data_IF_569578651614
#
_entry.id   IF_569578651614
#
_cell.length_a   1.000
_cell.length_b   1.000
_cell.length_c   1.000
_cell.angle_alpha   90.00
_cell.angle_beta   90.00
_cell.angle_gamma   90.00
#
_symmetry.space_group_name_H-M   'P 1'
#
loop_
_entity.id
_entity.type
_entity.pdbx_description
1 polymer ?
#
# COMPACT_ATOMS: atom_id res chain seq x y z
N UNK A 1 28.97 4.89 7.36
CA UNK A 1 27.67 5.37 7.79
C UNK A 1 27.87 6.33 9.38
N UNK A 2 29.08 5.96 9.75
CA UNK A 2 29.06 6.69 10.99
C UNK A 2 29.13 8.25 10.60
N UNK A 3 29.59 8.35 9.33
CA UNK A 3 30.79 10.18 9.20
C UNK A 3 29.45 11.52 8.81
N UNK A 4 28.13 10.14 8.68
CA UNK A 4 26.95 11.16 8.84
C UNK A 4 25.76 10.52 9.67
N UNK A 5 26.22 10.10 10.62
CA UNK A 5 25.46 9.79 11.80
C UNK A 5 24.75 11.08 12.62
N UNK A 6 25.18 11.50 12.71
CA UNK A 6 25.15 13.08 13.27
C UNK A 6 24.64 14.20 12.88
N UNK A 7 24.49 13.83 11.44
CA UNK A 7 24.35 14.89 10.49
C UNK A 7 22.38 15.19 10.55
N UNK A 8 22.03 16.10 10.80
CA UNK A 8 20.60 16.37 10.67
C UNK A 8 20.13 16.19 9.24
N UNK A 9 20.87 16.86 8.33
CA UNK A 9 20.37 17.27 6.91
C UNK A 9 21.46 16.15 5.98
N UNK A 10 20.76 14.70 5.82
CA UNK A 10 21.77 14.04 4.42
C UNK A 10 21.48 14.56 3.26
N UNK A 11 22.76 14.11 2.37
CA UNK A 11 22.88 14.84 0.94
C UNK A 11 21.85 14.11 -0.03
N UNK A 12 21.08 14.98 -1.09
CA UNK A 12 19.97 14.40 -1.78
C UNK A 12 20.58 13.13 -2.77
N UNK A 13 21.81 13.07 -2.88
CA UNK A 13 22.43 12.04 -3.67
C UNK A 13 22.15 10.66 -2.95
N UNK A 14 21.91 10.48 -1.55
CA UNK A 14 21.56 9.54 -0.79
C UNK A 14 20.04 8.91 -1.08
N UNK A 15 19.39 9.64 -1.83
CA UNK A 15 17.89 9.61 -2.12
C UNK A 15 17.93 8.84 -3.80
N UNK A 16 18.91 9.51 -4.54
CA UNK A 16 18.97 9.73 -5.59
C UNK A 16 19.35 7.90 -5.95
N UNK A 17 20.58 7.08 -5.09
CA UNK A 17 21.11 5.99 -5.60
C UNK A 17 20.06 4.81 -4.36
N UNK A 18 19.13 5.46 -3.60
CA UNK A 18 18.37 4.49 -3.33
C UNK A 18 17.24 4.56 -4.34
N UNK A 19 16.86 5.12 -4.85
CA UNK A 19 15.80 5.25 -5.93
C UNK A 19 16.02 4.10 -7.42
N UNK A 20 17.87 4.66 -7.45
CA UNK A 20 18.36 3.72 -8.37
C UNK A 20 18.35 2.29 -8.03
N UNK A 21 18.91 2.09 -6.99
CA UNK A 21 19.12 0.91 -6.29
C UNK A 21 17.97 -0.12 -6.43
N UNK A 22 16.41 0.82 -5.62
CA UNK A 22 15.49 0.14 -5.73
C UNK A 22 14.45 -0.17 -7.20
N UNK A 23 14.81 0.54 -8.19
CA UNK A 23 14.21 -0.03 -9.61
C UNK A 23 15.46 -1.12 -9.87
N UNK A 24 16.68 -1.03 -9.50
CA UNK A 24 17.43 -2.18 -10.12
C UNK A 24 17.48 -3.40 -9.20
N UNK A 25 18.66 -4.12 -9.03
CA UNK A 25 18.26 -5.28 -8.86
C UNK A 25 18.45 -5.31 -7.23
N UNK A 26 18.13 -4.30 -6.43
CA UNK A 26 18.18 -4.27 -5.28
C UNK A 26 19.06 -4.60 -4.26
N UNK A 27 20.10 -4.59 -4.37
CA UNK A 27 21.42 -5.14 -3.84
C UNK A 27 21.27 -4.46 -2.39
N UNK A 28 21.18 -3.57 -2.05
CA UNK A 28 21.02 -3.03 -0.94
C UNK A 28 20.25 -2.57 0.60
N UNK A 29 19.43 -1.82 -0.72
CA UNK A 29 17.89 -1.28 -0.09
C UNK A 29 16.89 -2.84 0.48
N UNK A 30 17.35 -3.90 0.00
CA UNK A 30 16.67 -4.88 0.89
C UNK A 30 17.60 -5.47 1.72
N UNK A 31 18.78 -4.95 2.05
CA UNK A 31 19.64 -5.68 3.18
C UNK A 31 19.74 -5.29 4.31
N UNK A 32 19.59 -6.08 5.28
CA UNK A 32 19.72 -5.88 6.76
C UNK A 32 20.73 -5.07 7.34
N UNK A 33 22.05 -5.13 7.00
CA UNK A 33 23.10 -4.50 6.99
C UNK A 33 23.13 -2.71 6.37
N UNK A 34 22.76 -2.41 5.81
CA UNK A 34 21.70 -1.23 5.32
C UNK A 34 20.75 -0.45 5.90
N UNK A 35 19.72 -1.86 6.64
CA UNK A 35 18.54 -1.27 6.83
C UNK A 35 18.41 0.51 7.38
N UNK A 36 19.06 0.50 8.75
CA UNK A 36 19.73 2.08 9.35
C UNK A 36 19.06 3.74 8.29
N UNK A 37 20.18 2.97 7.51
CA UNK A 37 20.37 3.25 6.25
C UNK A 37 19.09 4.07 5.76
N UNK A 38 18.33 3.05 5.28
CA UNK A 38 17.50 3.00 4.04
C UNK A 38 16.25 3.62 4.72
N UNK A 39 16.01 3.37 6.07
CA UNK A 39 14.81 3.53 6.96
C UNK A 39 15.15 5.45 7.17
N UNK A 40 16.39 5.88 7.17
CA UNK A 40 16.78 7.08 7.35
C UNK A 40 16.51 8.00 6.11
N UNK A 41 16.98 7.62 4.67
CA UNK A 41 16.38 7.44 3.07
C UNK A 41 14.96 7.96 3.37
N UNK A 42 14.58 6.71 3.59
CA UNK A 42 12.79 6.63 3.69
C UNK A 42 11.82 7.68 4.22
N UNK A 43 12.67 8.38 5.53
CA UNK A 43 11.92 9.37 5.72
C UNK A 43 11.70 10.71 4.96
N UNK A 44 12.41 11.03 3.96
CA UNK A 44 12.15 12.12 3.30
C UNK A 44 10.58 11.99 2.38
N UNK A 45 10.01 10.43 2.41
CA UNK A 45 9.08 9.93 1.55
C UNK A 45 7.65 10.72 2.02
N UNK A 46 8.09 10.71 3.84
CA UNK A 46 6.79 10.74 4.94
C UNK A 46 5.51 9.83 4.64
N UNK A 47 5.73 8.65 4.07
CA UNK A 47 5.22 7.30 3.78
C UNK A 47 4.51 6.99 5.33
N UNK A 48 3.47 6.94 5.78
CA UNK A 48 2.97 6.01 6.50
C UNK A 48 3.04 4.45 6.10
N UNK A 49 4.45 3.65 6.62
CA UNK A 49 4.01 1.99 5.57
C UNK A 49 2.97 1.48 6.41
N UNK A 50 2.54 0.10 6.24
CA UNK A 50 1.77 -0.69 6.83
C UNK A 50 2.58 -1.86 7.93
N UNK A 51 2.05 -1.81 9.60
CA UNK A 51 2.53 -2.58 9.85
C UNK A 51 2.89 -3.99 9.48
N UNK A 52 4.07 -4.64 9.73
CA UNK A 52 3.92 -6.17 9.43
C UNK A 52 3.16 -7.55 9.89
N UNK A 53 3.09 -6.95 11.08
CA UNK A 53 1.93 -7.74 11.46
C UNK A 53 0.59 -7.86 10.42
N UNK A 54 0.35 -6.61 9.88
CA UNK A 54 -1.02 -6.57 9.33
C UNK A 54 -1.08 -7.63 7.91
N UNK A 55 0.32 -7.13 6.96
CA UNK A 55 0.45 -7.62 6.37
C UNK A 55 0.87 -9.25 6.40
N UNK A 56 1.40 -9.75 7.76
CA UNK A 56 1.11 -11.04 8.07
C UNK A 56 0.36 -11.89 8.16
N UNK A 57 -1.02 -10.69 9.15
CA UNK A 57 -2.28 -11.64 8.64
C UNK A 57 -2.96 -11.45 7.85
N UNK A 58 -2.71 -10.98 6.59
CA UNK A 58 -3.16 -11.07 5.11
C UNK A 58 -2.43 -12.58 4.47
N UNK A 59 -1.65 -12.97 5.12
CA UNK A 59 -0.84 -14.26 4.56
C UNK A 59 -1.57 -15.31 5.22
N UNK A 60 -2.58 -15.05 6.31
CA UNK A 60 -3.20 -16.62 7.09
C UNK A 60 -4.21 -16.61 7.48
N UNK A 61 -5.23 -15.49 7.04
CA UNK A 61 -6.31 -15.41 6.85
C UNK A 61 -6.86 -15.46 5.43
N UNK A 62 -6.41 -15.90 4.69
CA UNK A 62 -6.39 -16.26 3.01
C UNK A 62 -6.23 -17.82 3.05
N UNK A 63 -5.31 -18.00 4.10
CA UNK A 63 -5.44 -19.97 4.33
C UNK A 63 -6.38 -20.43 4.89
N UNK A 64 -7.63 -19.75 5.72
CA UNK A 64 -8.40 -19.93 6.65
C UNK A 64 -9.95 -19.63 6.90
N UNK A 65 -9.89 -18.61 6.04
CA UNK A 65 -11.53 -18.45 6.01
C UNK A 65 -12.64 -19.30 4.61
N UNK A 66 -11.83 -20.71 5.05
CA UNK A 66 -13.34 -21.72 4.26
C UNK A 66 -13.72 -22.40 5.30
N UNK A 67 -14.29 -22.45 6.42
CA UNK A 67 -15.65 -23.69 6.67
C UNK A 67 -17.11 -23.75 6.29
N UNK A 68 -17.56 -24.32 5.89
CA UNK A 68 -17.92 -25.76 6.49
C UNK A 68 -17.89 -26.49 5.53
N UNK A 69 -17.98 -28.20 6.35
CA UNK A 69 -18.39 -29.59 5.71
C UNK A 69 -18.83 -30.36 4.69
N UNK A 70 -17.28 -30.94 4.10
CA UNK A 70 -17.80 -32.43 3.78
C UNK A 70 -16.89 -33.22 3.97
N UNK A 71 -17.10 -34.84 4.29
CA UNK A 71 -16.35 -35.47 4.36
C UNK A 71 -15.57 -35.84 3.81
N UNK A 72 -14.69 -36.36 3.81
CA UNK A 72 -13.89 -37.97 3.18
C UNK A 72 -12.50 -37.46 1.89
N UNK A 73 -11.24 -37.77 2.37
CA UNK A 73 -10.57 -38.49 1.17
C UNK A 73 -9.68 -37.56 0.55
N UNK A 74 -8.08 -38.48 1.39
CA UNK A 74 -6.94 -38.32 0.81
C UNK A 74 -5.72 -37.11 0.69
N UNK A 75 -4.30 -37.52 1.10
CA UNK A 75 -3.66 -36.56 0.94
C UNK A 75 -3.33 -36.14 -0.51
N UNK A 76 -3.42 -35.61 -1.23
CA UNK A 76 -2.65 -35.03 -2.76
C UNK A 76 -1.44 -34.33 -1.84
N UNK A 77 -0.34 -34.59 -2.80
CA UNK A 77 1.00 -33.74 -2.54
C UNK A 77 0.93 -32.54 -3.19
N UNK A 78 0.79 -31.13 -2.23
CA UNK A 78 1.31 -29.77 -2.71
C UNK A 78 2.59 -30.14 -3.22
N UNK A 79 2.90 -30.02 -4.64
CA UNK A 79 4.21 -29.65 -5.11
C UNK A 79 4.83 -27.94 -4.12
N UNK A 80 5.99 -28.39 -3.83
CA UNK A 80 6.25 -26.80 -3.48
C UNK A 80 6.65 -25.63 -4.47
N UNK A 81 5.76 -24.88 -4.08
CA UNK A 81 6.47 -23.58 -4.88
C UNK A 81 7.93 -22.96 -4.66
N UNK A 82 8.22 -23.61 -5.76
CA UNK A 82 10.45 -23.33 -5.84
C UNK A 82 9.99 -21.81 -6.79
N UNK A 83 10.05 -20.57 -5.69
CA UNK A 83 10.64 -19.40 -6.13
C UNK A 83 10.28 -18.45 -5.08
N UNK A 84 11.35 -18.74 -3.66
CA UNK A 84 11.81 -17.62 -3.50
C UNK A 84 13.23 -17.91 -2.90
N UNK A 85 13.79 -18.54 -3.23
CA UNK A 85 15.12 -18.83 -3.10
C UNK A 85 15.90 -17.36 -3.39
N UNK A 86 15.99 -16.81 -1.93
CA UNK A 86 17.04 -16.04 -1.79
C UNK A 86 18.63 -16.23 -2.11
N UNK A 87 19.06 -15.46 -3.24
CA UNK A 87 20.07 -15.76 -3.45
C UNK A 87 20.95 -15.15 -2.29
N UNK A 88 21.07 -15.80 -1.00
CA UNK A 88 22.13 -15.43 -0.43
C UNK A 88 23.36 -15.62 -0.71
N UNK A 89 23.79 -14.29 -1.24
CA UNK A 89 25.57 -14.25 -1.60
C UNK A 89 26.16 -14.94 0.23
N UNK A 90 26.91 -15.79 0.11
CA UNK A 90 27.64 -15.69 1.75
C UNK A 90 28.53 -14.97 1.69
N UNK A 91 28.09 -13.80 2.80
CA UNK A 91 28.92 -13.27 3.19
C UNK A 91 28.66 -13.73 4.73
N UNK A 92 30.13 -14.05 5.38
CA UNK A 92 29.87 -14.14 6.88
C UNK A 92 29.08 -13.93 7.62
N UNK A 93 28.48 -14.19 8.47
CA UNK A 93 27.45 -13.86 9.10
C UNK A 93 28.16 -13.88 10.58
N UNK A 94 28.38 -12.02 10.26
CA UNK A 94 29.34 -11.58 11.77
C UNK A 94 27.29 -11.36 12.01
N UNK A 95 27.55 -11.81 13.68
CA UNK A 95 26.22 -11.77 14.14
C UNK A 95 26.25 -10.17 14.99
N UNK A 96 25.49 -9.51 14.72
CA UNK A 96 25.16 -8.34 14.56
C UNK A 96 24.28 -8.14 16.33
N UNK A 97 25.64 -7.59 16.98
CA UNK A 97 24.54 -6.94 18.82
C UNK A 97 23.63 -6.12 18.65
N UNK A 98 22.75 -6.81 19.13
CA UNK A 98 21.29 -6.37 19.33
C UNK A 98 21.36 -4.47 19.81
N UNK A 99 22.82 -3.81 19.71
CA UNK A 99 22.84 -2.71 20.54
C UNK A 99 22.89 -1.88 19.00
N UNK A 100 23.14 -1.93 18.01
CA UNK A 100 23.58 -1.51 16.57
C UNK A 100 22.08 -1.01 15.99
N UNK A 101 20.75 -0.79 16.33
CA UNK A 101 19.81 -0.08 15.87
C UNK A 101 20.17 1.28 16.20
N UNK A 102 20.70 2.07 14.84
CA UNK A 102 21.19 3.45 15.04
C UNK A 102 19.82 4.18 14.70
N UNK A 103 19.89 5.31 15.29
CA UNK A 103 18.98 6.13 15.40
C UNK A 103 18.14 6.35 14.06
N UNK A 104 16.81 6.46 13.49
CA UNK A 104 15.66 7.08 12.65
C UNK A 104 14.98 8.25 12.45
N UNK A 105 15.48 9.51 12.18
CA UNK A 105 15.43 10.33 11.96
C UNK A 105 14.74 11.23 11.18
N UNK A 106 14.52 12.66 10.53
CA UNK A 106 14.11 13.08 9.29
C UNK A 106 15.35 13.38 8.91
N UNK A 107 15.80 13.41 7.68
CA UNK A 107 16.99 13.78 7.03
C UNK A 107 16.94 14.68 6.32
N UNK A 108 15.70 15.32 5.63
CA UNK A 108 15.62 15.30 4.79
C UNK A 108 14.68 16.79 5.00
N UNK A 109 14.41 17.17 5.64
CA UNK A 109 13.40 18.31 5.80
C UNK A 109 13.66 19.57 5.15
N UNK A 110 15.35 20.20 5.01
CA UNK A 110 15.69 21.24 4.25
C UNK A 110 15.64 20.54 2.78
N UNK A 111 15.90 19.74 2.55
CA UNK A 111 15.62 19.10 1.12
C UNK A 111 14.29 18.44 0.51
N UNK A 112 13.25 18.85 1.01
CA UNK A 112 11.87 18.07 0.53
C UNK A 112 11.55 18.15 -0.33
N UNK A 113 11.88 19.55 -0.81
CA UNK A 113 10.31 19.71 -2.20
C UNK A 113 11.50 19.57 -3.24
N UNK A 114 12.83 19.66 -3.18
CA UNK A 114 13.59 19.07 -4.22
C UNK A 114 14.10 17.62 -4.32
N UNK A 115 13.74 17.03 -2.78
CA UNK A 115 13.66 15.39 -3.18
C UNK A 115 12.32 15.18 -3.51
N UNK A 116 11.28 15.67 -3.20
CA UNK A 116 9.71 15.30 -4.25
C UNK A 116 9.77 15.28 -5.35
N UNK A 117 10.69 16.69 -5.88
CA UNK A 117 10.18 17.08 -7.37
C UNK A 117 11.01 15.80 -8.16
N UNK A 118 12.18 14.91 -7.70
CA UNK A 118 13.14 14.45 -8.33
C UNK A 118 12.47 13.21 -8.31
N UNK A 119 11.73 12.66 -7.19
CA UNK A 119 11.41 10.98 -6.90
C UNK A 119 9.76 11.10 -7.95
N UNK A 120 9.43 12.45 -8.09
CA UNK A 120 8.22 12.50 -9.14
C UNK A 120 8.65 12.49 -10.62
N UNK A 121 9.35 12.76 -11.02
CA UNK A 121 10.30 12.85 -12.00
C UNK A 121 10.11 11.49 -12.54
N UNK A 122 11.28 10.95 -11.84
CA UNK A 122 11.98 9.12 -12.03
C UNK A 122 10.50 8.19 -12.09
N UNK A 123 9.41 8.67 -11.05
CA UNK A 123 8.40 8.03 -11.15
C UNK A 123 7.51 8.09 -12.06
N UNK A 124 7.49 9.66 -12.67
CA UNK A 124 6.65 9.69 -14.06
C UNK A 124 7.82 9.49 -15.09
N UNK A 125 8.52 9.61 -15.56
CA UNK A 125 9.29 8.36 -16.40
C UNK A 125 8.89 6.99 -16.58
N UNK A 126 9.59 6.45 -15.64
CA UNK A 126 9.14 5.50 -15.68
C UNK A 126 7.52 4.77 -16.12
N UNK A 127 6.76 4.73 -15.86
CA UNK A 127 5.27 5.21 -15.73
C UNK A 127 4.85 5.26 -17.25
N UNK A 128 5.32 6.57 -17.27
CA UNK A 128 5.61 6.54 -19.10
C UNK A 128 6.39 6.48 -20.05
N UNK A 129 7.26 5.73 -19.89
CA UNK A 129 7.85 5.17 -20.68
C UNK A 129 6.89 3.82 -21.84
N UNK A 130 7.26 4.38 -23.13
CA UNK A 130 5.87 3.41 -23.95
C UNK A 130 6.93 1.69 -23.84
N UNK A 131 6.40 1.60 -23.28
CA UNK A 131 6.23 -0.34 -22.91
C UNK A 131 4.94 -1.05 -22.61
N UNK A 132 4.97 -2.36 -23.66
CA UNK A 132 3.43 -2.78 -23.62
C UNK A 132 2.92 -2.76 -21.79
N UNK A 133 1.71 -2.34 -21.55
CA UNK A 133 1.33 -2.08 -20.20
C UNK A 133 1.43 -2.83 -19.06
N UNK A 134 1.82 -4.46 -19.41
CA UNK A 134 2.51 -5.59 -18.72
C UNK A 134 3.59 -5.57 -18.33
N UNK A 135 4.64 -4.83 -18.85
CA UNK A 135 6.32 -4.67 -18.69
C UNK A 135 6.74 -4.26 -17.38
N UNK A 136 5.38 -3.35 -16.41
CA UNK A 136 6.20 -3.02 -14.84
C UNK A 136 6.25 -4.19 -13.86
N UNK A 137 7.58 -3.22 -13.85
CA UNK A 137 8.39 -4.03 -12.86
C UNK A 137 7.82 -3.97 -11.34
N UNK A 138 8.17 -5.35 -10.68
CA UNK A 138 7.42 -4.88 -9.06
C UNK A 138 8.34 -4.40 -8.07
N UNK A 139 9.27 -3.92 -8.88
CA UNK A 139 10.52 -3.05 -8.33
C UNK A 139 9.90 -1.43 -8.27
N UNK A 140 9.30 -1.35 -9.79
CA UNK A 140 8.55 0.15 -9.28
C UNK A 140 7.09 -0.16 -8.75
N UNK A 141 6.46 -1.03 -8.53
CA UNK A 141 5.77 -1.22 -7.35
C UNK A 141 5.95 -1.00 -6.10
N UNK A 142 6.96 -1.20 -6.01
CA UNK A 142 7.64 -1.20 -4.55
C UNK A 142 8.21 0.05 -4.11
N UNK A 143 9.05 0.77 -4.69
CA UNK A 143 9.12 2.02 -4.95
C UNK A 143 7.81 3.22 -4.60
N UNK A 144 6.49 2.89 -5.67
CA UNK A 144 5.46 3.59 -5.36
C UNK A 144 4.84 3.73 -4.28
N UNK A 145 5.15 1.92 -3.42
CA UNK A 145 4.74 1.80 -2.44
C UNK A 145 5.65 2.86 -0.96
N UNK A 146 6.64 2.93 -1.34
CA UNK A 146 7.47 3.54 -0.58
C UNK A 146 7.20 4.80 -0.58
N UNK A 147 6.91 5.21 -1.44
CA UNK A 147 6.88 7.19 -1.52
C UNK A 147 5.37 7.49 -2.03
N UNK A 148 4.55 6.43 -0.97
CA UNK A 148 2.72 6.99 -0.87
C UNK A 148 2.32 8.71 -0.38
N UNK A 149 3.51 9.01 0.55
CA UNK A 149 3.58 9.61 1.47
C UNK A 149 3.07 11.39 0.74
N UNK A 150 3.68 10.86 -0.67
CA UNK A 150 3.63 12.26 -1.95
C UNK A 150 1.98 12.09 -2.32
N UNK A 151 1.05 12.85 -2.54
CA UNK A 151 0.27 13.01 -2.93
C UNK A 151 -0.14 12.58 -4.73
N UNK A 152 1.05 13.34 -5.59
CA UNK A 152 1.26 12.94 -6.64
C UNK A 152 1.44 11.65 -6.85
N UNK A 153 2.17 10.80 -6.25
CA UNK A 153 2.39 9.31 -6.34
C UNK A 153 1.30 8.89 -6.19
N UNK A 154 0.01 9.21 -5.41
CA UNK A 154 -1.26 8.42 -4.74
C UNK A 154 -2.15 8.39 -6.36
N UNK A 155 -1.73 9.54 -6.81
CA UNK A 155 -2.91 9.63 -7.49
C UNK A 155 -2.45 8.84 -9.36
N UNK A 156 -1.01 8.60 -9.22
CA UNK A 156 -0.73 8.15 -10.30
C UNK A 156 -0.97 6.77 -9.87
N UNK A 157 -0.76 5.97 -8.89
CA UNK A 157 -0.64 4.72 -9.02
C UNK A 157 -2.24 3.96 -9.08
N UNK A 158 -3.38 5.17 -8.53
CA UNK A 158 -4.64 4.48 -8.28
C UNK A 158 -5.54 4.40 -9.61
N UNK A 159 -4.43 5.21 -10.44
CA UNK A 159 -5.45 5.07 -12.13
C UNK A 159 -5.11 3.86 -12.63
N UNK A 160 -3.76 3.20 -12.36
CA UNK A 160 -3.36 2.31 -13.08
C UNK A 160 -3.51 0.43 -12.36
N UNK A 161 -3.67 1.18 -10.64
CA UNK A 161 -3.80 0.39 -9.64
C UNK A 161 -5.26 -1.14 -10.16
N UNK A 162 -6.55 -1.36 -10.43
CA UNK A 162 -7.27 -2.59 -10.84
C UNK A 162 -6.57 -3.03 -11.91
N UNK A 163 -5.48 -2.41 -13.09
CA UNK A 163 -5.24 -3.68 -13.86
C UNK A 163 -3.17 -4.33 -13.35
N UNK A 164 -3.14 -3.84 -12.11
CA UNK A 164 -1.54 -4.16 -11.65
C UNK A 164 -2.33 -5.53 -10.58
N UNK A 165 -3.63 -5.05 -9.74
CA UNK A 165 -4.74 -6.07 -8.71
C UNK A 165 -4.77 -6.93 -9.52
N UNK A 166 -5.10 -7.07 -10.95
CA UNK A 166 -5.94 -8.26 -11.89
C UNK A 166 -4.49 -9.02 -12.57
N UNK A 167 -3.15 -8.79 -12.19
CA UNK A 167 -1.88 -9.58 -13.01
C UNK A 167 -1.17 -10.15 -11.99
N UNK A 168 -1.42 -11.23 -12.70
CA UNK A 168 -0.98 -12.42 -11.38
C UNK A 168 0.71 -12.22 -11.23
N UNK A 169 1.44 -11.14 -12.09
CA UNK A 169 3.08 -11.18 -11.60
C UNK A 169 3.02 -10.30 -10.43
N UNK A 170 2.22 -9.35 -10.51
CA UNK A 170 2.09 -7.79 -9.78
C UNK A 170 1.00 -7.98 -8.92
N UNK A 171 0.39 -9.00 -8.53
CA UNK A 171 -0.97 -8.46 -7.90
C UNK A 171 -0.31 -8.68 -6.15
N UNK A 172 0.63 -9.17 -5.78
CA UNK A 172 1.33 -9.25 -4.43
C UNK A 172 1.70 -7.71 -4.13
N UNK A 173 2.63 -7.05 -5.09
CA UNK A 173 3.03 -6.10 -4.72
C UNK A 173 2.03 -4.61 -4.83
N UNK A 174 1.14 -5.37 -5.67
CA UNK A 174 0.06 -3.97 -6.03
C UNK A 174 -0.98 -3.99 -4.93
N UNK A 175 -1.49 -5.28 -3.99
CA UNK A 175 -1.89 -5.09 -2.94
C UNK A 175 -1.16 -4.27 -1.73
N UNK A 176 -0.17 -4.60 -2.03
CA UNK A 176 0.85 -3.90 -0.49
C UNK A 176 0.85 -2.16 -1.26
N UNK A 177 0.99 -1.49 -1.88
CA UNK A 177 0.91 -0.53 -2.36
C UNK A 177 -0.64 -0.11 -2.45
N UNK A 178 -1.31 -0.68 -2.63
CA UNK A 178 -3.17 -0.38 -2.44
C UNK A 178 -3.45 -0.08 -0.81
N UNK A 179 -2.55 -0.30 0.03
CA UNK A 179 -2.87 -0.48 1.13
C UNK A 179 -2.24 0.69 1.87
N UNK A 180 -0.62 0.72 0.98
CA UNK A 180 0.46 1.78 1.59
C UNK A 180 -0.60 3.28 1.19
N UNK A 181 -1.40 3.42 -0.17
CA UNK A 181 -1.94 4.55 -0.46
C UNK A 181 -3.18 4.48 0.40
N UNK A 182 -3.87 3.86 0.57
CA UNK A 182 -5.06 4.26 1.45
C UNK A 182 -4.94 4.68 2.85
N UNK A 183 -3.60 4.36 3.57
CA UNK A 183 -3.29 4.40 4.47
C UNK A 183 -3.00 6.23 4.97
N UNK A 184 -2.07 6.41 3.75
CA UNK A 184 -1.37 7.64 3.27
C UNK A 184 -2.80 9.22 2.68
N UNK A 185 -4.17 8.25 2.27
CA UNK A 185 -4.70 8.92 1.79
C UNK A 185 -5.70 9.93 3.19
N UNK A 186 -4.98 10.69 3.68
CA UNK A 186 -4.74 11.63 5.03
C UNK A 186 -5.15 12.86 5.17
N UNK A 187 -5.08 13.45 4.02
CA UNK A 187 -4.91 15.31 3.94
C UNK A 187 -6.38 15.60 3.50
N UNK A 188 -7.05 14.44 2.88
CA UNK A 188 -8.63 15.09 2.54
C UNK A 188 -8.61 16.35 1.12
N UNK A 189 -7.20 16.56 0.68
CA UNK A 189 -7.54 17.23 -0.48
C UNK A 189 -7.88 17.10 -1.51
N UNK A 190 -7.98 17.92 -2.41
CA UNK A 190 -8.14 17.70 -4.01
C UNK A 190 -7.51 15.95 -4.93
N UNK A 191 -6.32 15.81 -4.36
CA UNK A 191 -5.93 14.86 -4.95
C UNK A 191 -6.60 13.55 -4.18
N UNK A 192 -6.58 13.79 -2.70
CA UNK A 192 -6.54 12.78 -2.02
C UNK A 192 -8.53 12.19 -2.35
N UNK A 193 -9.25 13.03 -2.90
CA UNK A 193 -11.11 13.37 -3.24
C UNK A 193 -11.07 12.75 -4.55
N UNK A 194 -9.84 12.95 -5.34
CA UNK A 194 -9.94 11.86 -7.14
C UNK A 194 -9.11 10.68 -6.81
N UNK A 195 -8.06 10.48 -5.55
CA UNK A 195 -7.81 9.28 -4.85
C UNK A 195 -8.85 8.32 -5.29
N UNK A 196 -9.66 8.83 -3.79
CA UNK A 196 -11.41 8.26 -3.29
C UNK A 196 -12.09 8.00 -5.03
N UNK A 197 -12.21 9.19 -6.07
CA UNK A 197 -12.92 8.88 -6.98
C UNK A 197 -12.58 7.64 -7.65
N UNK A 198 -11.33 7.18 -7.96
CA UNK A 198 -10.89 6.66 -8.65
C UNK A 198 -10.55 5.36 -7.76
N UNK A 199 -10.84 4.92 -6.53
CA UNK A 199 -10.71 3.94 -5.95
C UNK A 199 -12.19 2.83 -5.86
N UNK A 200 -12.90 3.65 -5.76
CA UNK A 200 -14.68 3.01 -6.11
C UNK A 200 -15.03 2.51 -7.63
N UNK A 201 -14.23 3.44 -8.48
CA UNK A 201 -14.35 2.58 -10.04
C UNK A 201 -13.72 1.30 -10.18
N UNK A 202 -12.58 1.20 -8.98
CA UNK A 202 -11.89 -0.26 -9.34
C UNK A 202 -12.77 -1.43 -9.69
N UNK A 203 -12.68 -2.37 -10.54
CA UNK A 203 -13.16 -3.77 -10.29
C UNK A 203 -12.83 -4.76 -10.18
N UNK A 204 -13.28 -5.30 -9.07
CA UNK A 204 -12.77 -6.57 -8.61
C UNK A 204 -13.16 -8.05 -8.75
N UNK A 205 -12.45 -9.13 -9.22
CA UNK A 205 -13.50 -10.94 -9.82
C UNK A 205 -12.73 -11.70 -8.15
N UNK A 206 -11.85 -11.80 -8.28
CA UNK A 206 -10.89 -12.50 -6.94
C UNK A 206 -11.57 -12.12 -5.68
N UNK A 207 -12.11 -13.20 -5.03
CA UNK A 207 -13.06 -13.19 -3.68
C UNK A 207 -11.50 -12.57 -2.91
N UNK A 208 -10.64 -12.86 -3.06
CA UNK A 208 -8.99 -13.12 -1.96
C UNK A 208 -8.57 -11.33 -2.40
N UNK A 209 -8.90 -10.73 -3.55
CA UNK A 209 -8.67 -9.51 -3.84
C UNK A 209 -9.41 -8.75 -3.19
N UNK A 210 -10.76 -8.94 -3.40
CA UNK A 210 -11.83 -8.19 -3.13
C UNK A 210 -11.54 -7.91 -1.48
N UNK A 211 -11.57 -9.18 -0.92
CA UNK A 211 -11.27 -9.15 0.73
C UNK A 211 -10.19 -8.00 1.44
N UNK A 212 -9.57 -8.27 0.46
CA UNK A 212 -7.90 -7.59 0.58
C UNK A 212 -8.19 -5.67 0.41
N UNK A 213 -9.17 -5.51 -0.61
CA UNK A 213 -9.57 -3.91 -0.94
C UNK A 213 -10.25 -3.59 -0.18
N UNK A 214 -11.39 -4.18 0.86
CA UNK A 214 -12.41 -4.23 1.68
C UNK A 214 -11.21 -3.57 3.19
N UNK A 215 -10.05 -4.15 3.31
CA UNK A 215 -9.60 -3.98 4.48
C UNK A 215 -8.82 -2.66 4.16
N UNK A 216 -8.29 -2.63 2.97
CA UNK A 216 -7.52 -0.84 2.56
C UNK A 216 -8.79 -0.14 2.57
N UNK A 217 -10.18 0.00 2.28
CA UNK A 217 -11.25 0.75 2.44
C UNK A 217 -11.32 1.14 4.12
N UNK A 218 -11.38 0.03 5.04
CA UNK A 218 -11.21 0.42 6.13
C UNK A 218 -10.12 1.53 6.78
N UNK A 219 -8.67 1.27 6.38
CA UNK A 219 -7.41 1.80 6.52
C UNK A 219 -7.35 3.29 5.79
N UNK A 220 -8.22 3.74 4.88
CA UNK A 220 -8.59 4.72 4.04
C UNK A 220 -9.55 5.40 5.04
N UNK A 221 -10.78 4.86 5.59
CA UNK A 221 -11.14 5.39 6.68
C UNK A 221 -10.88 5.95 7.94
N UNK A 222 -9.85 5.22 8.31
CA UNK A 222 -8.98 5.91 9.47
C UNK A 222 -7.85 6.57 9.15
N UNK A 223 -7.90 7.03 7.85
CA UNK A 223 -6.78 7.43 7.77
C UNK A 223 -6.98 9.34 7.60
N UNK A 224 -7.95 9.30 7.25
CA UNK A 224 -8.83 10.88 7.71
C UNK A 224 -10.29 10.84 7.83
N UNK A 225 -10.97 11.42 8.89
CA UNK A 225 -12.52 11.52 9.13
C UNK A 225 -13.45 11.77 8.13
N UNK A 226 -12.93 12.68 7.33
CA UNK A 226 -13.88 12.76 6.40
C UNK A 226 -13.84 11.96 5.07
N UNK A 227 -12.83 11.14 4.83
CA UNK A 227 -12.93 9.81 3.91
C UNK A 227 -14.32 9.29 3.60
N UNK A 228 -15.16 9.12 5.18
CA UNK A 228 -16.64 8.04 5.19
C UNK A 228 -17.27 9.17 4.26
N UNK A 229 -17.71 10.28 4.65
CA UNK A 229 -18.53 11.37 4.07
C UNK A 229 -18.54 11.30 2.50
N UNK A 230 -17.10 11.32 2.08
CA UNK A 230 -17.09 11.51 0.54
C UNK A 230 -17.26 10.01 0.07
N UNK A 231 -16.65 9.04 0.72
CA UNK A 231 -16.49 7.80 0.36
C UNK A 231 -18.22 7.36 -0.04
N UNK A 232 -19.27 7.55 0.95
CA UNK A 232 -20.77 7.29 1.44
C UNK A 232 -21.30 7.91 0.23
N UNK A 233 -21.39 9.32 0.03
CA UNK A 233 -21.80 10.55 -0.96
C UNK A 233 -21.41 9.67 -2.47
N UNK A 234 -19.88 9.47 -2.58
CA UNK A 234 -19.25 8.84 -4.27
C UNK A 234 -20.21 7.42 -4.58
N UNK A 235 -20.51 6.59 -3.60
CA UNK A 235 -21.42 5.33 -3.78
C UNK A 235 -22.03 4.84 -4.03
N UNK A 236 -22.86 5.90 -3.24
CA UNK A 236 -24.28 6.24 -2.92
C UNK A 236 -24.78 6.84 -4.58
N UNK A 237 -24.44 7.89 -5.28
CA UNK A 237 -24.24 8.58 -6.40
C UNK A 237 -24.24 7.21 -7.41
N UNK A 238 -23.17 6.79 -7.25
CA UNK A 238 -22.64 5.23 -8.45
C UNK A 238 -23.84 4.22 -8.46
N UNK A 239 -24.56 3.69 -7.46
CA UNK A 239 -25.45 2.77 -7.09
C UNK A 239 -26.67 3.29 -7.92
N UNK A 240 -27.09 4.91 -7.66
CA UNK A 240 -28.08 5.52 -8.30
C UNK A 240 -27.90 5.56 -9.93
N UNK A 241 -26.67 5.84 -10.52
CA UNK A 241 -26.32 6.28 -11.80
C UNK A 241 -26.20 5.45 -12.27
N UNK A 242 -25.99 5.04 -13.61
CA UNK A 242 -25.14 4.14 -15.07
C UNK A 242 -24.08 3.58 -14.53
N UNK A 243 -23.41 4.36 -13.42
CA UNK A 243 -21.72 3.93 -12.98
C UNK A 243 -21.66 2.83 -11.91
N UNK A 244 -22.82 2.29 -12.08
CA UNK A 244 -22.75 0.91 -11.04
C UNK A 244 -21.77 0.26 -11.21
N UNK A 245 -20.83 0.03 -9.97
CA UNK A 245 -19.66 -0.69 -9.42
C UNK A 245 -20.45 -2.39 -9.20
N UNK A 246 -19.83 -3.43 -9.61
CA UNK A 246 -20.29 -4.58 -8.34
C UNK A 246 -19.75 -4.98 -7.29
N UNK A 247 -18.66 -4.24 -6.66
CA UNK A 247 -18.59 -3.33 -5.67
C UNK A 247 -18.80 -2.75 -4.40
N UNK A 248 -19.77 -2.04 -5.17
CA UNK A 248 -20.43 -1.05 -5.08
C UNK A 248 -21.36 -1.23 -2.86
N UNK A 249 -21.97 -2.24 -3.14
CA UNK A 249 -22.86 -2.71 -2.28
C UNK A 249 -21.99 -3.01 -0.72
N UNK A 250 -20.67 -4.11 -1.64
CA UNK A 250 -19.92 -4.34 -0.24
C UNK A 250 -18.86 -3.30 0.06
N UNK A 251 -18.67 -2.26 -0.66
CA UNK A 251 -18.02 -0.95 0.13
C UNK A 251 -19.34 -0.09 1.25
N UNK A 252 -20.55 -0.05 0.03
CA UNK A 252 -21.48 0.53 1.57
C UNK A 252 -21.50 -0.42 2.72
N UNK A 253 -21.25 -1.56 2.16
CA UNK A 253 -21.51 -2.54 3.85
C UNK A 253 -20.63 -1.96 4.85
N UNK A 254 -19.10 -1.84 4.02
CA UNK A 254 -18.08 -1.60 5.21
C UNK A 254 -18.13 -0.07 5.88
N UNK A 255 -18.48 0.44 5.09
CA UNK A 255 -19.00 1.86 4.89
C UNK A 255 -19.42 2.17 6.54
N UNK A 256 -21.06 1.82 6.40
CA UNK A 256 -21.59 1.57 7.66
C UNK A 256 -21.26 0.79 8.95
N UNK A 257 -20.55 -0.03 8.40
CA UNK A 257 -19.94 -1.13 9.79
C UNK A 257 -18.60 -0.08 10.62
N UNK A 258 -18.20 0.94 9.60
CA UNK A 258 -17.17 1.74 9.99
C UNK A 258 -17.30 2.70 11.60
N UNK A 259 -18.50 3.37 11.04
CA UNK A 259 -19.00 4.20 12.28
C UNK A 259 -20.50 3.82 12.64
N UNK A 260 -20.70 2.44 13.57
CA UNK A 260 -21.95 2.18 13.75
C UNK A 260 -22.85 2.94 14.61
N UNK A 261 -22.20 4.05 15.38
CA UNK A 261 -22.63 5.03 16.34
C UNK A 261 -23.13 6.11 15.78
N UNK A 262 -22.58 6.61 14.33
CA UNK A 262 -23.08 7.89 13.57
C UNK A 262 -24.31 7.37 12.84
N UNK A 263 -24.79 6.29 12.71
CA UNK A 263 -25.68 5.52 12.13
C UNK A 263 -27.16 6.53 12.90
N UNK A 264 -28.20 6.95 12.29
CA UNK A 264 -29.73 7.52 12.95
C UNK A 264 -29.59 6.52 13.61
N UNK A 265 -30.07 6.63 15.33
CA UNK A 265 -30.58 5.78 15.81
C UNK A 265 -31.84 5.46 15.25
N UNK A 266 -32.73 4.95 14.94
CA UNK A 266 -33.98 4.57 14.74
C UNK A 266 -34.63 4.26 15.97
N UNK A 267 -34.68 5.50 17.30
CA UNK A 267 -35.37 5.38 18.65
C UNK A 267 -36.44 4.86 17.96
N UNK A 268 -37.14 4.26 18.18
CA UNK A 268 -38.93 3.39 18.36
C UNK A 268 -39.79 4.86 18.72
N UNK A 269 -40.51 5.20 17.24
CA UNK A 269 -41.16 5.98 17.29
C UNK A 269 -42.88 4.73 17.04
N UNK A 270 -43.04 3.50 18.26
CA UNK A 270 -43.46 2.69 18.53
C UNK A 270 -44.11 2.23 19.64
N UNK A 271 -44.56 3.23 21.07
CA UNK A 271 -44.78 2.61 21.50
C UNK A 271 -45.67 4.30 22.48
N UNK A 272 -46.25 4.58 22.13
CA UNK A 272 -47.61 5.90 23.10
C UNK A 272 -48.91 5.76 22.29
N UNK A 273 -49.07 4.90 22.25
CA UNK A 273 -51.17 4.82 22.55
C UNK A 273 -51.57 5.17 23.59
#
# INVERSE_FOLDING_TARGET
>A
MAAYEEDENWPEIFVKVYIEDSLGERIWVDSSHCKNFVDNIQTAFSTKMPPKSMLLQLQTDTGRSGGDISAGSSPHPSTPDEDDSQTELLIAEEKLSPEDDGQVMPRYEELSESVEDYVLDVLKDQLNRRQPMDNVSRNLLRLLTATCGYKEVRLMAVQRLEMWLQNPKLTRPAQDLLMSLCMNCNSHGADDMEVISNLIKIRLKPKVILNHYMLCVRELLNAHKDNLGTMVKLVIFNELSNARNPNNMQVLHTLLQHSPEQAPKVREYSMLT
#
